data_IF_202212223462
#
_entry.id   IF_202212223462
#
_cell.length_a   1.000
_cell.length_b   1.000
_cell.length_c   1.000
_cell.angle_alpha   90.00
_cell.angle_beta   90.00
_cell.angle_gamma   90.00
#
_symmetry.space_group_name_H-M   'P 1'
#
loop_
_entity.id
_entity.type
_entity.pdbx_description
1 polymer ?
#
# COMPACT_ATOMS: atom_id res chain seq x y z
N UNK A 1 10.76 -1.51 -2.30
CA UNK A 1 9.53 -2.64 -2.54
C UNK A 1 9.05 -2.79 -3.30
N UNK A 2 8.34 -3.97 -3.77
CA UNK A 2 7.73 -4.24 -5.14
C UNK A 2 6.52 -5.02 -4.89
N UNK A 3 5.34 -4.84 -4.77
CA UNK A 3 4.39 -5.90 -4.82
C UNK A 3 3.31 -5.67 -5.62
N UNK A 4 2.31 -7.21 -6.03
CA UNK A 4 1.46 -6.97 -7.51
C UNK A 4 0.13 -6.92 -6.48
N UNK A 5 -0.80 -6.04 -6.35
CA UNK A 5 -1.92 -5.64 -5.92
C UNK A 5 -3.09 -5.60 -6.93
N UNK A 6 -4.48 -6.70 -6.59
CA UNK A 6 -5.18 -6.84 -7.65
C UNK A 6 -6.66 -6.53 -7.28
N UNK A 7 -7.73 -6.25 -7.84
CA UNK A 7 -9.11 -6.94 -7.13
C UNK A 7 -9.45 -8.05 -7.38
N UNK A 8 -9.67 -8.67 -6.02
CA UNK A 8 -10.21 -9.80 -5.56
C UNK A 8 -11.50 -9.52 -4.68
N UNK A 9 -12.92 -10.19 -4.54
CA UNK A 9 -13.73 -10.12 -4.20
C UNK A 9 -14.46 -8.83 -3.40
N UNK A 10 -14.08 -7.78 -4.44
CA UNK A 10 -14.58 -6.38 -4.37
C UNK A 10 -13.21 -5.59 -3.70
N UNK A 11 -12.36 -5.71 -3.00
CA UNK A 11 -11.10 -5.53 -2.20
C UNK A 11 -9.56 -5.57 -3.08
N UNK A 12 -8.96 -4.77 -2.84
CA UNK A 12 -7.59 -4.98 -3.18
C UNK A 12 -7.19 -5.65 -2.60
N UNK A 13 -6.42 -6.72 -2.55
CA UNK A 13 -5.11 -8.05 -2.70
C UNK A 13 -4.16 -8.18 -3.15
N UNK A 14 -3.07 -8.84 -2.39
CA UNK A 14 -1.51 -8.97 -3.29
C UNK A 14 -1.03 -10.55 -2.89
N UNK A 15 -0.41 -10.93 -3.36
CA UNK A 15 0.37 -11.93 -2.95
C UNK A 15 2.07 -11.95 -2.76
N UNK A 16 3.19 -12.44 -1.47
CA UNK A 16 4.01 -12.24 -1.70
C UNK A 16 4.79 -13.97 -0.93
N UNK A 17 4.62 -14.74 -1.94
CA UNK A 17 4.46 -16.47 -1.62
C UNK A 17 6.23 -16.43 -0.53
N UNK A 18 6.99 -16.01 -1.06
CA UNK A 18 7.74 -16.12 0.09
C UNK A 18 7.95 -15.55 1.61
N UNK A 19 6.98 -14.65 1.93
CA UNK A 19 6.89 -14.35 3.22
C UNK A 19 5.13 -15.00 3.62
N UNK A 20 4.52 -15.90 2.81
CA UNK A 20 3.69 -16.21 2.89
C UNK A 20 2.08 -15.26 3.46
N UNK A 21 1.94 -14.85 2.42
CA UNK A 21 1.25 -13.86 2.17
C UNK A 21 0.21 -14.11 0.77
N UNK A 22 -1.17 -14.82 1.06
CA UNK A 22 -1.75 -14.45 -0.18
C UNK A 22 -3.01 -14.49 0.07
N UNK A 23 -3.51 -13.75 -1.12
CA UNK A 23 -4.19 -12.54 -0.98
C UNK A 23 -4.68 -11.29 0.21
N UNK A 24 -3.86 -10.93 0.86
CA UNK A 24 -3.21 -10.25 1.66
C UNK A 24 -4.35 -8.91 1.24
N UNK A 25 -5.49 -8.68 2.56
CA UNK A 25 -5.87 -7.21 1.50
C UNK A 25 -5.68 -6.30 2.36
N UNK A 26 -5.97 -5.35 1.33
CA UNK A 26 -5.79 -3.60 2.18
C UNK A 26 -7.16 -3.39 2.76
N UNK A 27 -7.25 -2.76 3.84
CA UNK A 27 -8.08 -2.62 4.29
C UNK A 27 -8.24 -1.36 4.96
N UNK A 28 -9.01 -0.78 5.86
CA UNK A 28 -9.96 0.45 6.00
C UNK A 28 -8.92 1.26 5.91
N UNK A 29 -9.33 2.18 4.69
CA UNK A 29 -8.81 3.31 3.96
C UNK A 29 -8.01 3.32 2.69
N UNK A 30 -7.43 2.49 2.75
CA UNK A 30 -5.65 1.96 1.78
C UNK A 30 -6.55 1.60 0.57
N UNK A 31 -7.87 0.77 0.56
CA UNK A 31 -8.40 0.58 -0.90
C UNK A 31 -8.37 1.93 -1.35
N UNK A 32 -9.37 2.78 -0.94
CA UNK A 32 -9.39 3.92 -1.37
C UNK A 32 -8.29 5.09 -1.82
N UNK A 33 -7.25 5.13 -1.05
CA UNK A 33 -6.14 5.16 -1.61
C UNK A 33 -5.51 4.83 -2.73
N UNK A 34 -5.44 3.60 -3.09
CA UNK A 34 -5.47 2.63 -4.31
C UNK A 34 -5.73 2.92 -5.27
N UNK A 35 -7.29 2.90 -5.05
CA UNK A 35 -8.20 3.61 -6.17
C UNK A 35 -7.93 4.61 -6.84
N UNK A 36 -7.75 5.43 -6.05
CA UNK A 36 -6.99 7.00 -6.29
C UNK A 36 -5.89 7.09 -7.20
N UNK A 37 -4.59 5.87 -6.31
CA UNK A 37 -3.36 6.33 -6.94
C UNK A 37 -3.00 5.49 -8.03
N UNK A 38 -4.15 4.42 -8.58
CA UNK A 38 -4.46 3.76 -9.89
C UNK A 38 -5.67 4.13 -11.17
N UNK A 39 -5.92 5.39 -10.77
CA UNK A 39 -7.12 5.74 -11.55
C UNK A 39 -6.44 5.86 -13.01
N UNK A 40 -5.50 6.16 -13.43
CA UNK A 40 -4.94 6.26 -14.47
C UNK A 40 -4.37 5.10 -15.84
N UNK A 41 -4.43 3.81 -14.60
CA UNK A 41 -3.89 2.55 -15.20
C UNK A 41 -4.97 2.10 -15.91
N UNK A 42 -4.56 1.55 -16.90
CA UNK A 42 -5.93 0.84 -17.37
C UNK A 42 -5.66 -0.60 -16.94
N UNK A 43 -6.92 -1.03 -17.12
CA UNK A 43 -7.03 -2.44 -16.46
C UNK A 43 -6.20 -3.21 -14.97
N UNK A 44 -5.98 -2.03 -14.26
CA UNK A 44 -5.71 -1.85 -12.53
C UNK A 44 -6.26 -3.18 -11.80
N UNK A 45 -7.68 -3.55 -12.02
CA UNK A 45 -8.27 -3.96 -11.59
C UNK A 45 -7.15 -5.56 -11.81
N UNK A 46 -6.76 -6.00 -13.13
CA UNK A 46 -6.35 -7.38 -13.23
C UNK A 46 -4.81 -7.41 -12.52
N UNK A 47 -4.51 -6.32 -11.96
CA UNK A 47 -3.39 -6.59 -11.76
C UNK A 47 -2.14 -5.14 -11.89
N UNK A 48 -1.47 -4.54 -10.87
CA UNK A 48 -0.34 -3.39 -11.58
C UNK A 48 0.72 -3.73 -10.21
N UNK A 49 1.97 -2.58 -10.70
CA UNK A 49 3.12 -2.79 -10.30
C UNK A 49 3.13 -1.16 -8.96
N UNK A 50 3.42 -1.66 -7.62
CA UNK A 50 3.18 -0.80 -6.69
C UNK A 50 4.61 -1.12 -5.81
N UNK A 51 5.60 0.04 -6.37
CA UNK A 51 6.85 0.20 -5.42
C UNK A 51 6.51 1.28 -4.22
N UNK A 52 7.47 0.96 -2.95
CA UNK A 52 7.11 1.54 -1.97
C UNK A 52 8.40 1.50 -1.10
N UNK A 53 8.40 2.40 -0.21
CA UNK A 53 9.94 2.83 0.19
C UNK A 53 9.98 3.73 1.40
N UNK A 54 10.54 3.34 2.67
CA UNK A 54 10.77 4.28 3.68
C UNK A 54 11.50 5.64 3.39
N UNK A 55 12.20 5.81 2.12
CA UNK A 55 12.91 6.72 1.67
C UNK A 55 12.20 7.47 0.23
N UNK A 56 12.14 8.58 -0.17
CA UNK A 56 11.76 9.43 -1.17
C UNK A 56 12.78 8.66 -2.44
N UNK A 57 11.81 8.41 -3.31
CA UNK A 57 12.52 8.14 -4.62
C UNK A 57 12.29 9.15 -6.07
N UNK A 58 13.03 8.70 -6.70
CA UNK A 58 12.56 9.87 -7.98
C UNK A 58 11.41 9.33 -8.75
N UNK A 59 9.78 10.47 -8.77
CA UNK A 59 8.81 10.20 -9.40
C UNK A 59 7.93 9.55 -8.65
N UNK A 60 8.17 9.14 -7.05
CA UNK A 60 7.12 8.84 -6.28
C UNK A 60 5.74 9.39 -6.34
N UNK A 61 4.56 8.92 -6.62
CA UNK A 61 3.52 9.55 -6.29
C UNK A 61 3.11 10.29 -5.33
N UNK A 62 2.79 9.11 -4.40
CA UNK A 62 2.02 9.48 -2.94
C UNK A 62 2.82 9.21 -1.83
N UNK A 63 3.17 10.17 -0.70
CA UNK A 63 3.71 9.89 0.83
C UNK A 63 2.25 9.83 1.62
N UNK A 64 3.17 8.86 2.45
CA UNK A 64 2.24 8.46 3.51
C UNK A 64 3.03 8.80 4.98
N UNK A 65 2.19 9.33 5.83
CA UNK A 65 3.08 9.78 7.37
C UNK A 65 2.60 9.22 8.21
N UNK A 66 3.11 8.56 8.78
CA UNK A 66 2.73 7.94 10.28
C UNK A 66 1.90 8.60 11.21
N UNK A 67 0.63 8.11 11.16
CA UNK A 67 0.32 8.87 12.65
C UNK A 67 0.17 8.31 14.33
N UNK A 68 -0.01 6.78 14.38
CA UNK A 68 -0.27 6.18 15.38
C UNK A 68 -0.26 4.80 15.34
N UNK A 69 -0.31 3.92 16.04
CA UNK A 69 -0.43 2.07 15.98
C UNK A 69 -1.69 2.34 16.83
N UNK A 70 -2.60 1.06 15.96
CA UNK A 70 -3.69 1.25 16.68
C UNK A 70 -4.31 -0.70 16.62
N UNK A 71 -4.30 -1.47 17.06
CA UNK A 71 -4.52 -2.93 17.21
C UNK A 71 -4.00 -3.43 16.84
N UNK A 72 -2.26 -3.35 16.92
CA UNK A 72 -1.08 -4.13 15.97
C UNK A 72 -0.68 -3.61 14.78
N UNK A 73 -1.66 -2.51 14.01
CA UNK A 73 -1.64 -1.81 13.14
C UNK A 73 -0.92 -0.95 13.24
N UNK A 74 -0.89 0.25 11.83
CA UNK A 74 -0.32 1.07 12.00
C UNK A 74 -1.13 2.35 10.95
N UNK A 75 -1.78 3.59 11.56
CA UNK A 75 -2.40 4.08 10.64
C UNK A 75 -1.54 5.47 9.97
N UNK A 76 -1.87 5.81 8.60
CA UNK A 76 -0.93 6.69 7.87
C UNK A 76 -2.39 7.17 6.98
N UNK A 77 -1.45 8.86 6.87
CA UNK A 77 -2.05 10.42 6.70
C UNK A 77 -1.96 10.11 4.83
N UNK A 78 -2.39 10.15 4.06
CA UNK A 78 -2.24 10.35 2.49
C UNK A 78 -2.27 11.74 2.33
N UNK A 79 -0.92 12.63 2.30
CA UNK A 79 -0.76 14.33 2.44
C UNK A 79 -1.75 15.17 3.38
N UNK A 80 -2.55 14.85 4.02
CA UNK A 80 -3.05 15.39 5.07
C UNK A 80 -4.69 15.30 4.65
N UNK A 81 -4.54 13.97 3.61
CA UNK A 81 -6.74 14.11 3.51
C UNK A 81 -7.56 12.89 4.01
N UNK A 82 -6.68 11.99 3.15
CA UNK A 82 -7.02 10.57 3.83
C UNK A 82 -6.36 9.74 4.65
N UNK A 83 -7.14 9.18 6.13
CA UNK A 83 -6.20 7.98 6.64
C UNK A 83 -6.54 7.03 6.02
N UNK A 84 -5.52 5.84 6.23
CA UNK A 84 -5.61 4.24 6.30
C UNK A 84 -4.44 3.58 6.99
N UNK A 85 -5.16 2.12 7.71
CA UNK A 85 -4.68 1.48 8.74
C UNK A 85 -3.98 0.41 7.68
N UNK A 86 -2.63 0.09 8.22
CA UNK A 86 -1.97 -1.09 7.44
C UNK A 86 -1.39 -2.02 8.46
N UNK A 87 -1.91 -3.28 8.37
CA UNK A 87 -1.66 -4.55 9.51
C UNK A 87 -0.28 -4.88 9.47
N UNK A 88 -0.35 -5.54 10.70
CA UNK A 88 1.18 -5.99 10.98
C UNK A 88 2.01 -6.75 9.66
N UNK A 89 1.44 -7.31 8.50
CA UNK A 89 2.26 -7.38 7.44
C UNK A 89 3.20 -6.41 6.99
N UNK A 90 3.03 -4.92 7.05
CA UNK A 90 4.04 -3.93 7.08
C UNK A 90 5.38 -4.21 7.28
N UNK A 91 5.29 -4.91 8.68
CA UNK A 91 6.65 -5.20 9.35
C UNK A 91 7.00 -6.82 8.74
N UNK A 92 6.70 -7.27 7.49
CA UNK A 92 7.38 -7.90 7.18
C UNK A 92 8.59 -7.39 5.63
N UNK A 93 8.12 -5.96 5.55
CA UNK A 93 9.02 -5.02 4.91
C UNK A 93 10.03 -4.00 5.30
N UNK A 94 9.52 -3.86 6.52
CA UNK A 94 10.00 -2.93 7.35
C UNK A 94 10.33 -3.42 8.58
N UNK A 95 11.95 -3.29 9.21
CA UNK A 95 11.90 -3.64 10.67
C UNK A 95 11.17 -2.32 11.47
N UNK A 96 10.35 -2.05 11.59
CA UNK A 96 9.83 -1.07 12.08
C UNK A 96 8.64 -0.22 11.55
N UNK A 97 7.52 0.43 11.94
CA UNK A 97 6.50 1.11 11.12
C UNK A 97 7.01 2.56 10.85
N UNK A 98 7.58 2.85 9.56
CA UNK A 98 8.76 4.03 9.30
C UNK A 98 7.51 5.00 9.49
N UNK A 99 8.00 6.56 9.89
CA UNK A 99 7.70 7.58 9.43
C UNK A 99 6.67 8.16 8.53
N UNK A 100 7.71 7.61 7.53
CA UNK A 100 6.94 7.71 5.91
C UNK A 100 7.03 7.10 5.05
N UNK A 101 6.18 6.57 4.48
CA UNK A 101 6.04 5.54 2.80
C UNK A 101 5.51 6.45 1.24
N UNK A 102 6.68 6.31 0.96
CA UNK A 102 6.79 6.74 -0.13
C UNK A 102 5.89 6.07 -1.57
N UNK A 103 5.25 6.07 -2.32
CA UNK A 103 4.48 5.02 -3.31
C UNK A 103 4.34 5.28 -4.49
N UNK A 104 4.67 4.40 -5.35
CA UNK A 104 4.50 4.77 -6.78
C UNK A 104 3.56 3.65 -7.51
N UNK A 105 2.50 3.88 -8.14
CA UNK A 105 1.90 2.87 -9.13
C UNK A 105 2.81 2.70 -10.50
N UNK A 106 3.02 1.76 -11.21
CA UNK A 106 3.21 1.36 -12.84
C UNK A 106 2.20 0.71 -13.37
N UNK A 107 2.01 0.59 -14.12
CA UNK A 107 0.99 -0.81 -15.20
C UNK A 107 1.77 -1.36 -15.36
N UNK A 108 1.72 -2.87 -14.69
CA UNK A 108 2.62 -4.46 -14.85
C UNK A 108 2.39 -4.54 -16.54
#
# INVERSE_FOLDING_TARGET
>A
MIIYPYKYEGTWVFDELDIGLIKEPFVFGIPEMLDTLVADIKDASEGFKLIFSKKPFPGYQFKLTWIKEEYEGNWYRLNNTHEGWLCPALLKYFESAPAEIFTKAEKK
#
